data_IF_349495431399
#
_entry.id   IF_349495431399
#
_cell.length_a   1.000
_cell.length_b   1.000
_cell.length_c   1.000
_cell.angle_alpha   90.00
_cell.angle_beta   90.00
_cell.angle_gamma   90.00
#
_symmetry.space_group_name_H-M   'P 1'
#
loop_
_entity.id
_entity.type
_entity.pdbx_description
1 polymer ?
#
# COMPACT_ATOMS: atom_id res chain seq x y z
N UNK A 1 -28.65 12.82 -24.50
CA UNK A 1 -28.45 12.05 -22.71
C UNK A 1 -27.26 11.75 -22.43
N UNK A 2 -26.94 12.67 -21.35
CA UNK A 2 -25.45 12.00 -21.00
C UNK A 2 -25.30 11.01 -19.95
N UNK A 3 -25.26 9.91 -19.99
CA UNK A 3 -25.14 8.77 -19.22
C UNK A 3 -24.09 9.32 -18.08
N UNK A 4 -24.47 9.91 -17.00
CA UNK A 4 -23.70 10.55 -16.11
C UNK A 4 -23.11 8.53 -15.03
N UNK A 5 -21.80 8.57 -15.43
CA UNK A 5 -21.35 7.53 -14.30
C UNK A 5 -21.50 7.75 -13.21
N UNK A 6 -22.20 7.23 -12.41
CA UNK A 6 -21.72 7.58 -11.37
C UNK A 6 -20.33 6.75 -10.83
N UNK A 7 -19.61 7.64 -10.65
CA UNK A 7 -18.29 6.98 -10.08
C UNK A 7 -18.71 7.00 -8.83
N UNK A 8 -18.29 5.39 -8.29
CA UNK A 8 -18.76 4.62 -7.00
C UNK A 8 -17.40 5.50 -6.45
N UNK A 9 -18.03 6.24 -4.87
CA UNK A 9 -17.16 6.65 -3.70
C UNK A 9 -16.13 5.50 -2.98
N UNK A 10 -14.95 5.97 -3.59
CA UNK A 10 -13.63 5.28 -3.35
C UNK A 10 -14.02 4.33 -1.68
N UNK A 11 -14.47 5.61 -0.48
CA UNK A 11 -14.82 5.33 0.86
C UNK A 11 -15.91 4.29 1.03
N UNK A 12 -16.68 4.24 0.19
CA UNK A 12 -18.10 3.63 0.25
C UNK A 12 -17.57 2.21 -0.14
N UNK A 13 -17.37 1.79 -1.14
CA UNK A 13 -16.84 0.66 -1.91
C UNK A 13 -15.86 0.38 -0.82
N UNK A 14 -14.86 0.74 -0.25
CA UNK A 14 -13.86 0.14 0.69
C UNK A 14 -14.21 -0.30 2.06
N UNK A 15 -15.24 0.75 2.34
CA UNK A 15 -15.71 0.57 3.35
C UNK A 15 -17.05 -0.81 3.46
N UNK A 16 -17.35 -0.94 2.47
CA UNK A 16 -18.62 -2.21 2.56
C UNK A 16 -17.40 -3.32 2.17
N UNK A 17 -16.54 -3.41 1.77
CA UNK A 17 -15.41 -4.34 1.16
C UNK A 17 -15.01 -4.97 2.53
N UNK A 18 -14.64 -4.21 3.50
CA UNK A 18 -13.95 -4.36 4.67
C UNK A 18 -15.06 -5.37 5.68
N UNK A 19 -16.26 -4.49 5.85
CA UNK A 19 -17.59 -4.58 6.78
C UNK A 19 -18.17 -5.66 6.18
N UNK A 20 -18.04 -6.31 5.09
CA UNK A 20 -18.66 -7.39 4.54
C UNK A 20 -18.15 -8.73 4.86
N UNK A 21 -16.65 -8.53 5.72
CA UNK A 21 -16.27 -9.64 5.83
C UNK A 21 -15.30 -9.55 7.23
N UNK A 22 -15.48 -10.75 8.12
CA UNK A 22 -14.50 -10.96 9.42
C UNK A 22 -13.38 -10.16 8.97
N UNK A 23 -12.52 -10.36 8.39
CA UNK A 23 -11.26 -10.30 7.78
C UNK A 23 -11.11 -10.48 6.43
N UNK A 24 -10.22 -9.50 5.76
CA UNK A 24 -9.91 -9.38 4.48
C UNK A 24 -8.35 -9.90 3.78
N UNK A 25 -7.65 -9.54 4.47
CA UNK A 25 -6.23 -9.85 5.24
C UNK A 25 -5.70 -11.02 5.94
N UNK A 26 -4.41 -10.98 6.09
CA UNK A 26 -3.84 -12.35 6.66
C UNK A 26 -3.32 -11.61 8.15
N UNK A 27 -3.20 -10.38 8.29
CA UNK A 27 -3.12 -9.62 9.27
C UNK A 27 -1.25 -9.80 9.77
N UNK A 28 -0.74 -10.35 8.69
CA UNK A 28 0.57 -10.48 9.00
C UNK A 28 1.52 -9.57 7.66
N UNK A 29 2.68 -8.73 8.28
CA UNK A 29 3.29 -8.19 7.44
C UNK A 29 3.40 -8.88 6.27
N UNK A 30 3.72 -7.93 5.26
CA UNK A 30 4.54 -8.57 3.72
C UNK A 30 5.26 -9.16 4.11
N UNK A 31 5.64 -10.55 3.76
CA UNK A 31 7.06 -10.75 3.41
C UNK A 31 7.85 -10.11 2.53
N UNK A 32 7.62 -9.62 1.34
CA UNK A 32 8.72 -8.59 0.53
C UNK A 32 8.92 -7.63 1.22
N UNK A 33 8.26 -6.67 2.28
CA UNK A 33 8.76 -5.61 2.81
C UNK A 33 9.29 -6.45 3.72
N UNK A 34 8.94 -7.05 4.67
CA UNK A 34 9.73 -7.40 5.82
C UNK A 34 11.55 -7.97 5.33
N UNK A 35 11.34 -8.94 4.23
CA UNK A 35 12.65 -9.12 3.85
C UNK A 35 13.39 -7.40 3.30
N UNK A 36 12.96 -6.69 2.93
CA UNK A 36 13.60 -5.35 2.27
C UNK A 36 14.07 -4.14 3.39
N UNK A 37 13.07 -4.16 4.71
CA UNK A 37 13.38 -3.52 5.68
C UNK A 37 13.65 -3.98 7.45
N UNK A 38 13.90 -5.39 7.25
CA UNK A 38 13.62 -5.99 8.71
C UNK A 38 15.17 -5.71 9.13
N UNK A 39 16.37 -5.18 8.14
CA UNK A 39 17.23 -4.75 8.93
C UNK A 39 17.80 -3.09 8.84
N UNK A 40 16.83 -2.78 8.67
CA UNK A 40 16.93 -0.98 9.10
C UNK A 40 16.59 -0.45 10.87
N UNK A 41 17.04 0.33 10.52
CA UNK A 41 16.95 1.32 12.00
C UNK A 41 15.65 1.72 12.24
N UNK A 42 15.27 0.86 12.98
CA UNK A 42 13.74 2.04 13.81
C UNK A 42 13.90 2.69 14.05
N UNK A 43 13.20 4.16 12.94
CA UNK A 43 12.79 5.65 13.25
C UNK A 43 11.48 5.59 12.88
N UNK A 44 11.06 6.86 11.95
CA UNK A 44 9.62 7.14 12.28
C UNK A 44 8.64 6.26 10.68
N UNK A 45 7.94 5.63 10.60
CA UNK A 45 7.47 5.09 9.70
C UNK A 45 6.03 5.63 9.24
N UNK A 46 5.47 5.62 8.35
CA UNK A 46 3.99 5.75 7.31
C UNK A 46 3.52 4.67 6.40
N UNK A 47 3.06 4.11 6.48
CA UNK A 47 2.00 3.20 5.63
C UNK A 47 0.59 3.78 5.01
N UNK A 48 0.62 3.75 3.85
CA UNK A 48 0.03 4.33 2.98
C UNK A 48 -1.12 3.27 2.38
N UNK A 49 -2.15 3.33 2.65
CA UNK A 49 -3.50 2.15 2.34
C UNK A 49 -3.20 0.70 3.31
N UNK A 50 -2.68 1.50 4.77
CA UNK A 50 -2.35 0.01 5.92
C UNK A 50 -3.96 -0.20 5.76
N UNK A 51 -4.31 -0.72 5.49
CA UNK A 51 -5.91 -1.60 5.80
C UNK A 51 -5.80 -2.05 7.53
N UNK A 52 -6.04 -3.43 7.21
CA UNK A 52 -6.02 -3.89 8.59
C UNK A 52 -4.62 -3.82 9.92
N UNK A 53 -3.68 -3.08 9.50
CA UNK A 53 -2.17 -3.03 9.59
C UNK A 53 -1.54 -3.78 9.81
N UNK A 54 -1.26 -5.24 8.98
CA UNK A 54 -0.37 -5.93 9.35
C UNK A 54 0.87 -5.15 9.39
N UNK A 55 1.65 -4.33 8.44
CA UNK A 55 2.79 -3.87 8.16
C UNK A 55 3.06 -2.96 9.27
N UNK A 56 2.44 -2.33 9.56
CA UNK A 56 2.92 -0.81 10.85
C UNK A 56 2.42 -1.85 12.01
N UNK A 57 1.97 -2.81 12.21
CA UNK A 57 2.19 -3.54 13.89
C UNK A 57 3.41 -4.23 13.73
N UNK A 58 3.75 -4.69 12.68
CA UNK A 58 4.91 -5.54 12.69
C UNK A 58 5.88 -4.44 12.41
N UNK A 59 6.32 -3.05 11.75
CA UNK A 59 7.01 -2.30 12.38
C UNK A 59 7.44 -1.97 13.46
N UNK A 60 5.91 -1.48 14.27
CA UNK A 60 5.78 -1.39 15.66
C UNK A 60 6.16 -2.15 16.84
N UNK A 61 6.11 -3.56 16.13
CA UNK A 61 6.69 -4.28 17.45
C UNK A 61 8.40 -4.53 17.06
N UNK A 62 8.59 -3.74 16.13
CA UNK A 62 10.04 -3.72 15.55
C UNK A 62 10.78 -2.34 16.17
N UNK A 63 10.12 -1.52 17.49
CA UNK A 63 10.62 -0.56 17.23
C UNK A 63 10.21 0.99 17.01
N UNK A 64 9.52 0.69 15.63
CA UNK A 64 9.52 1.74 14.66
C UNK A 64 8.34 2.99 15.81
N UNK A 65 8.33 4.01 14.95
CA UNK A 65 7.11 4.97 15.39
C UNK A 65 5.75 4.85 14.08
N UNK A 66 5.41 4.17 14.60
CA UNK A 66 4.29 3.41 12.91
C UNK A 66 3.39 4.26 12.95
N UNK A 67 3.46 4.82 11.72
CA UNK A 67 1.67 5.38 11.64
C UNK A 67 1.05 4.50 10.44
N UNK A 68 -0.10 4.00 10.27
CA UNK A 68 -0.70 3.59 9.40
C UNK A 68 -1.84 4.91 9.11
N UNK A 69 -2.50 4.86 7.76
CA UNK A 69 -3.52 5.87 6.99
C UNK A 69 -4.01 4.73 6.33
N UNK A 70 -5.74 4.54 5.97
CA UNK A 70 -6.68 3.97 5.36
C UNK A 70 -7.61 5.06 5.78
N UNK A 71 -8.53 4.45 4.50
CA UNK A 71 -9.68 5.68 4.41
C UNK A 71 -10.56 4.69 5.00
N UNK A 72 -10.67 3.47 5.12
CA UNK A 72 -11.69 2.72 5.83
C UNK A 72 -11.56 2.87 7.49
N UNK A 73 -12.68 2.99 7.98
CA UNK A 73 -13.21 3.11 9.51
C UNK A 73 -12.86 1.68 9.84
N UNK A 74 -13.39 0.98 9.21
CA UNK A 74 -13.81 -0.60 9.74
C UNK A 74 -12.43 -1.28 9.94
N UNK A 75 -11.15 -0.55 8.52
CA UNK A 75 -10.07 -1.58 8.76
C UNK A 75 -9.03 -0.78 10.01
N UNK A 76 -9.48 0.48 9.93
CA UNK A 76 -8.60 1.26 10.95
C UNK A 76 -9.33 0.44 12.60
N UNK A 77 -10.45 0.51 12.95
CA UNK A 77 -10.72 0.07 13.90
C UNK A 77 -10.18 -1.33 14.30
N UNK A 78 -10.05 -2.42 13.48
CA UNK A 78 -9.53 -3.36 13.50
C UNK A 78 -8.12 -3.26 14.27
N UNK A 79 -7.10 -2.54 13.05
CA UNK A 79 -5.72 -2.44 13.45
C UNK A 79 -5.56 -1.60 14.90
N UNK A 80 -6.33 -0.58 15.11
CA UNK A 80 -6.52 -0.23 16.84
C UNK A 80 -6.73 -1.15 17.39
N UNK A 81 -7.54 -1.88 17.35
CA UNK A 81 -7.95 -2.82 18.37
C UNK A 81 -6.79 -3.85 18.65
N UNK A 82 -6.18 -4.62 17.30
CA UNK A 82 -5.01 -5.55 17.98
C UNK A 82 -4.02 -4.78 18.35
N UNK A 83 -3.44 -3.51 17.86
CA UNK A 83 -2.36 -2.64 18.31
C UNK A 83 -3.00 -2.81 20.20
N UNK A 84 -3.50 -2.83 20.67
CA UNK A 84 -4.11 -2.72 21.80
C UNK A 84 -3.58 -4.00 22.19
N UNK A 85 -4.69 -5.62 21.90
CA UNK A 85 -4.32 -6.91 22.57
C UNK A 85 -2.88 -6.94 22.71
N UNK A 86 -1.79 -6.65 21.60
CA UNK A 86 -0.71 -7.16 21.38
C UNK A 86 0.00 -5.60 22.41
N UNK A 87 -0.49 -5.16 22.73
CA UNK A 87 0.18 -3.74 23.56
C UNK A 87 1.46 -2.70 23.10
N UNK A 88 1.15 -2.81 21.66
CA UNK A 88 1.70 -1.75 20.67
C UNK A 88 1.75 -0.64 20.36
N UNK A 89 2.69 0.48 20.47
CA UNK A 89 2.40 1.88 20.01
C UNK A 89 2.33 1.78 18.80
N UNK A 90 1.00 2.13 18.06
CA UNK A 90 1.00 2.07 16.79
C UNK A 90 -0.09 3.29 16.53
N UNK A 91 -0.02 4.08 15.63
CA UNK A 91 -0.66 4.93 15.23
C UNK A 91 -1.68 4.66 14.08
N UNK A 92 -2.62 4.71 14.00
CA UNK A 92 -3.73 4.52 12.75
C UNK A 92 -4.35 5.84 12.50
N UNK A 93 -4.68 6.39 11.43
CA UNK A 93 -5.58 7.80 10.79
C UNK A 93 -6.57 6.92 9.46
N UNK A 94 -7.77 7.11 10.08
CA UNK A 94 -9.01 7.61 8.82
C UNK A 94 -8.99 8.52 8.02
N UNK A 95 -8.02 8.47 6.46
CA UNK A 95 -8.28 9.41 5.71
C UNK A 95 -8.31 8.86 4.68
N UNK A 96 -8.92 9.48 3.72
CA UNK A 96 -8.38 9.68 1.86
C UNK A 96 -7.34 10.31 1.89
N UNK A 97 -6.38 9.36 1.66
CA UNK A 97 -4.79 9.29 0.53
C UNK A 97 -5.11 10.84 -0.12
N UNK A 98 -6.12 10.98 -0.93
CA UNK A 98 -5.82 12.10 -1.92
C UNK A 98 -5.78 13.67 -1.32
N UNK A 99 -7.05 13.43 -0.23
CA UNK A 99 -7.10 14.69 0.28
C UNK A 99 -6.19 14.63 1.53
N UNK A 100 -5.84 14.23 2.37
CA UNK A 100 -4.41 13.98 2.59
C UNK A 100 -3.25 14.30 2.62
N UNK A 101 -3.17 14.40 1.07
CA UNK A 101 -1.79 15.22 0.34
C UNK A 101 -2.13 16.06 -0.14
N UNK A 102 -3.10 16.79 -0.53
CA UNK A 102 -3.56 17.85 -0.50
C UNK A 102 -3.49 18.87 0.84
N UNK A 103 -4.21 18.55 2.00
CA UNK A 103 -3.34 19.09 3.00
C UNK A 103 -2.28 18.98 3.65
N UNK A 104 -1.77 18.15 3.06
CA UNK A 104 -0.49 18.06 3.58
C UNK A 104 0.19 19.18 3.01
N UNK A 105 0.17 19.03 1.52
CA UNK A 105 0.49 20.37 0.82
C UNK A 105 0.75 22.12 1.28
N UNK A 106 -0.77 21.91 1.91
CA UNK A 106 -1.22 23.41 2.43
C UNK A 106 -0.87 23.83 3.67
N UNK A 107 -0.58 22.70 4.54
CA UNK A 107 0.08 23.20 5.71
C UNK A 107 1.57 23.01 6.14
N UNK A 108 2.06 23.19 4.57
CA UNK A 108 3.52 22.88 5.27
C UNK A 108 4.21 21.22 5.94
N UNK A 109 4.05 20.06 5.55
CA UNK A 109 4.31 19.10 6.85
C UNK A 109 5.62 18.51 6.43
N UNK A 110 6.41 19.55 5.87
CA UNK A 110 7.93 19.13 5.56
C UNK A 110 8.41 19.17 7.18
N UNK A 111 8.09 19.22 8.30
CA UNK A 111 8.29 19.20 9.13
C UNK A 111 8.23 17.68 9.75
N UNK A 112 7.05 17.05 9.15
CA UNK A 112 6.87 15.58 9.51
C UNK A 112 7.79 14.68 9.05
N UNK A 113 8.72 14.77 8.77
CA UNK A 113 9.90 13.50 8.27
C UNK A 113 9.85 12.23 8.39
N UNK A 114 9.55 11.26 7.48
CA UNK A 114 9.80 9.85 7.62
C UNK A 114 11.20 9.36 7.20
N UNK A 115 11.62 7.96 7.83
CA UNK A 115 12.87 7.43 7.51
C UNK A 115 12.11 6.24 6.76
N UNK A 116 11.02 5.92 7.19
CA UNK A 116 10.34 4.75 5.61
C UNK A 116 9.25 5.10 5.61
N UNK A 117 8.69 4.84 4.13
CA UNK A 117 6.97 5.29 3.83
C UNK A 117 7.03 3.80 3.16
N UNK A 118 6.05 3.14 3.20
CA UNK A 118 5.79 1.86 2.96
C UNK A 118 4.07 2.24 1.96
N UNK A 119 3.80 1.33 0.75
CA UNK A 119 2.98 1.38 -0.16
C UNK A 119 2.53 -0.46 -0.44
N UNK A 120 2.36 -1.25 0.96
CA UNK A 120 1.70 -2.81 -0.08
C UNK A 120 0.62 -2.96 -0.28
N UNK A 121 0.53 -3.07 -1.62
CA UNK A 121 -0.45 -3.12 -2.45
C UNK A 121 -1.84 -2.15 -2.41
N UNK A 122 -0.81 -0.77 -2.75
CA UNK A 122 -2.00 0.18 -2.59
C UNK A 122 -2.39 0.40 -4.43
N UNK A 123 -3.46 -0.40 -4.73
CA UNK A 123 -3.91 -0.47 -5.95
C UNK A 123 -5.27 -0.42 -5.50
N UNK A 124 -6.45 -0.27 -6.42
CA UNK A 124 -7.65 0.08 -6.28
C UNK A 124 -8.46 -0.05 -7.68
N UNK A 125 -9.91 -0.83 -7.47
CA UNK A 125 -10.63 -0.95 -8.63
C UNK A 125 -10.98 0.55 -8.33
N UNK A 126 -11.37 0.98 -7.86
CA UNK A 126 -12.06 1.97 -7.97
C UNK A 126 -10.80 3.60 -7.82
N UNK A 127 -11.26 4.51 -8.41
CA UNK A 127 -10.84 5.76 -8.03
C UNK A 127 -9.45 6.06 -7.24
N UNK A 128 -8.06 6.18 -7.40
CA UNK A 128 -7.26 6.36 -6.53
C UNK A 128 -6.12 7.02 -7.36
N UNK A 129 -6.04 8.47 -6.95
CA UNK A 129 -4.78 9.18 -7.80
C UNK A 129 -3.20 8.95 -7.32
N UNK A 130 -2.96 7.33 -7.34
CA UNK A 130 -2.23 6.98 -6.95
C UNK A 130 -0.80 8.01 -7.43
N UNK A 131 -0.57 8.01 -8.65
CA UNK A 131 0.76 8.89 -8.77
C UNK A 131 0.99 9.99 -7.92
N UNK A 132 0.05 11.07 -8.05
CA UNK A 132 0.09 11.72 -6.83
C UNK A 132 0.27 12.06 -5.54
N UNK A 133 -0.25 10.61 -5.06
CA UNK A 133 0.25 10.29 -3.90
C UNK A 133 1.42 9.74 -3.67
N UNK A 134 2.22 9.12 -4.55
CA UNK A 134 3.32 8.66 -4.60
C UNK A 134 4.45 9.63 -4.61
N UNK A 135 4.16 10.23 -5.52
CA UNK A 135 5.11 11.86 -5.51
C UNK A 135 5.37 12.62 -4.43
N UNK A 136 3.83 12.68 -3.83
CA UNK A 136 3.97 13.53 -3.03
C UNK A 136 4.65 13.06 -1.22
N UNK A 137 4.40 11.87 -1.67
CA UNK A 137 5.25 10.47 -0.22
C UNK A 137 6.82 10.58 -0.36
N UNK A 138 7.23 11.30 -1.53
CA UNK A 138 9.21 11.74 -1.46
C UNK A 138 9.59 12.65 -0.90
N UNK A 139 8.45 13.77 -1.15
CA UNK A 139 8.72 15.00 -0.32
C UNK A 139 8.70 14.73 1.17
N UNK A 140 8.08 13.80 1.82
CA UNK A 140 8.02 13.66 3.21
C UNK A 140 8.86 12.52 3.48
N UNK A 141 10.17 12.58 2.87
CA UNK A 141 11.07 10.80 3.12
C UNK A 141 11.94 12.31 3.51
N UNK A 142 12.23 11.70 5.56
CA UNK A 142 13.45 12.22 5.77
C UNK A 142 15.22 11.94 4.71
N UNK A 143 15.76 12.90 4.98
CA UNK A 143 17.69 12.55 4.55
C UNK A 143 18.21 11.05 4.81
N UNK A 144 18.27 10.12 3.54
CA UNK A 144 18.23 8.74 4.08
C UNK A 144 17.37 7.77 3.93
N UNK A 145 15.85 8.46 4.23
CA UNK A 145 14.58 7.80 4.43
C UNK A 145 14.35 7.50 3.14
N UNK A 146 13.59 5.89 2.85
CA UNK A 146 13.31 5.17 2.00
C UNK A 146 11.41 5.25 1.62
N UNK A 147 11.28 4.90 0.01
CA UNK A 147 10.02 4.71 -0.15
C UNK A 147 10.15 3.10 -0.41
N UNK A 148 9.65 2.66 0.10
CA UNK A 148 9.46 1.12 -0.44
C UNK A 148 7.84 1.07 -1.07
N UNK A 149 7.75 0.23 -2.15
CA UNK A 149 6.70 -0.48 -2.92
C UNK A 149 6.64 -1.28 -3.20
N UNK A 150 5.48 -1.81 -3.09
CA UNK A 150 5.02 -3.77 -3.14
C UNK A 150 3.72 -3.85 -4.17
N UNK A 151 3.72 -3.91 -5.28
CA UNK A 151 2.29 -4.14 -6.02
C UNK A 151 2.31 -5.40 -6.54
N UNK A 152 1.35 -6.11 -7.20
CA UNK A 152 0.99 -6.69 -7.80
C UNK A 152 1.26 -6.43 -9.39
N UNK A 153 1.95 -7.36 -9.94
CA UNK A 153 2.86 -7.13 -11.19
C UNK A 153 2.11 -8.30 -12.29
N UNK A 154 1.26 -9.45 -11.39
CA UNK A 154 0.54 -10.19 -12.23
C UNK A 154 -0.71 -10.58 -11.95
N UNK A 155 -1.45 -10.78 -12.85
CA UNK A 155 -3.10 -11.87 -12.24
C UNK A 155 -2.01 -13.23 -11.67
N UNK A 156 -2.78 -13.40 -9.95
CA UNK A 156 -2.58 -14.66 -9.76
C UNK A 156 -2.35 -16.13 -10.79
N UNK A 157 -1.82 -17.15 -10.84
CA UNK A 157 -2.55 -17.86 -11.84
C UNK A 157 -3.94 -18.66 -12.02
N UNK A 158 -4.45 -18.86 -10.64
CA UNK A 158 -5.82 -19.48 -10.53
C UNK A 158 -6.70 -17.86 -11.34
N UNK A 159 -6.52 -17.01 -10.73
CA UNK A 159 -7.96 -15.75 -11.68
C UNK A 159 -7.20 -16.09 -13.44
N UNK A 160 -6.33 -16.78 -13.69
CA UNK A 160 -6.61 -16.93 -15.67
C UNK A 160 -7.88 -17.68 -16.08
N UNK A 161 -8.32 -18.95 -15.18
CA UNK A 161 -9.26 -20.00 -14.63
C UNK A 161 -10.71 -19.83 -14.81
N UNK A 162 -10.29 -18.70 -13.80
CA UNK A 162 -12.19 -17.81 -13.70
C UNK A 162 -13.15 -17.43 -14.59
N UNK A 163 -12.35 -16.91 -15.61
CA UNK A 163 -13.11 -16.28 -17.47
C UNK A 163 -13.92 -17.27 -17.70
N UNK A 164 -14.47 -18.61 -17.50
CA UNK A 164 -15.62 -19.31 -18.13
C UNK A 164 -16.13 -19.41 -17.06
N UNK A 165 -16.66 -18.91 -16.21
CA UNK A 165 -17.55 -19.15 -15.05
C UNK A 165 -18.26 -18.10 -14.29
N UNK A 166 -18.08 -16.64 -14.56
CA UNK A 166 -18.80 -15.96 -13.56
C UNK A 166 -19.18 -14.64 -14.82
N UNK A 167 -20.45 -14.11 -14.60
CA UNK A 167 -20.71 -13.63 -15.80
C UNK A 167 -19.71 -12.12 -15.95
N UNK A 168 -20.09 -11.13 -17.24
CA UNK A 168 -19.46 -9.85 -17.00
C UNK A 168 -18.80 -9.52 -16.07
N UNK A 169 -17.19 -9.75 -16.50
CA UNK A 169 -16.63 -9.00 -15.20
C UNK A 169 -16.45 -7.69 -16.41
N UNK A 170 -16.36 -6.70 -15.89
CA UNK A 170 -16.00 -5.03 -16.13
C UNK A 170 -15.23 -5.01 -16.59
N UNK A 171 -14.55 -5.18 -17.25
CA UNK A 171 -13.02 -4.47 -17.99
C UNK A 171 -12.11 -3.69 -17.03
N UNK A 172 -13.13 -2.31 -17.00
CA UNK A 172 -12.75 -1.32 -16.52
C UNK A 172 -12.21 -1.42 -14.61
N UNK A 173 -12.73 -2.55 -14.45
CA UNK A 173 -12.21 -3.05 -12.69
C UNK A 173 -11.72 -3.89 -12.45
N UNK A 174 -10.57 -3.86 -13.98
CA UNK A 174 -10.06 -5.06 -13.58
C UNK A 174 -8.62 -4.55 -12.91
N UNK A 175 -7.92 -5.90 -11.91
CA UNK A 175 -6.97 -5.56 -10.72
C UNK A 175 -5.60 -4.66 -11.78
N UNK A 176 -5.33 -3.90 -11.75
CA UNK A 176 -4.42 -2.71 -12.08
C UNK A 176 -2.81 -3.40 -12.07
N UNK A 177 -2.17 -4.29 -12.98
CA UNK A 177 -0.38 -4.89 -12.64
C UNK A 177 -0.01 -4.23 -13.15
N UNK A 178 1.21 -3.43 -12.40
CA UNK A 178 1.99 -2.67 -12.01
C UNK A 178 3.43 -3.12 -12.29
N UNK A 179 4.58 -3.02 -13.61
CA UNK A 179 5.83 -3.51 -14.01
C UNK A 179 6.45 -2.69 -13.06
N UNK A 180 7.68 -2.86 -12.58
CA UNK A 180 8.69 -1.55 -11.23
C UNK A 180 9.43 -0.26 -12.72
N UNK A 181 9.06 -0.96 -13.57
CA UNK A 181 9.63 0.54 -14.65
C UNK A 181 8.32 1.37 -14.62
N UNK A 182 6.76 0.76 -14.55
CA UNK A 182 5.82 1.88 -14.13
C UNK A 182 5.36 2.63 -13.00
N UNK A 183 5.93 1.24 -11.90
CA UNK A 183 6.18 2.06 -10.65
C UNK A 183 7.26 3.31 -10.34
N UNK A 184 8.19 3.07 -11.27
CA UNK A 184 9.52 4.12 -11.33
C UNK A 184 8.66 5.18 -12.50
N UNK A 185 8.11 4.84 -13.49
CA UNK A 185 7.62 6.24 -13.91
C UNK A 185 6.25 7.38 -12.90
N UNK A 186 5.67 6.53 -12.18
CA UNK A 186 4.82 6.85 -11.51
C UNK A 186 5.66 7.43 -10.25
N UNK A 187 6.57 7.46 -9.72
CA UNK A 187 7.21 8.41 -9.29
C UNK A 187 7.59 10.06 -10.14
N UNK A 188 7.75 9.93 -10.98
CA UNK A 188 7.82 11.04 -12.04
C UNK A 188 9.57 11.39 -12.26
N UNK A 189 10.13 12.11 -13.16
CA UNK A 189 11.77 12.50 -13.02
C UNK A 189 12.39 12.31 -11.32
N UNK A 190 12.69 11.54 -11.31
CA UNK A 190 13.64 11.27 -9.96
C UNK A 190 14.68 12.54 -10.10
N UNK A 191 14.90 13.56 -9.51
CA UNK A 191 15.88 14.28 -9.17
C UNK A 191 17.16 13.66 -8.38
N UNK A 192 18.00 14.30 -8.40
CA UNK A 192 19.38 13.61 -7.90
C UNK A 192 20.00 14.10 -6.79
N UNK A 193 18.52 13.85 -5.74
CA UNK A 193 18.57 13.85 -4.25
C UNK A 193 18.16 12.45 -3.90
N UNK A 194 17.63 11.38 -5.28
CA UNK A 194 17.20 10.29 -4.48
C UNK A 194 17.85 9.17 -5.87
N UNK A 195 18.01 8.32 -5.02
CA UNK A 195 18.71 7.11 -5.78
C UNK A 195 17.44 6.02 -5.35
N UNK A 196 17.48 4.60 -7.07
CA UNK A 196 16.35 3.83 -7.09
C UNK A 196 17.92 2.39 -6.10
N UNK A 197 17.35 2.25 -5.09
CA UNK A 197 17.64 1.12 -4.48
C UNK A 197 17.42 -0.51 -5.07
N UNK A 198 16.79 -0.52 -5.75
CA UNK A 198 15.54 -1.64 -6.15
C UNK A 198 14.74 -1.26 -7.08
N UNK A 199 14.42 -2.13 -8.26
CA UNK A 199 13.56 -2.32 -9.24
C UNK A 199 13.57 -3.36 -9.79
N UNK A 200 12.69 -4.14 -8.98
CA UNK A 200 12.81 -5.31 -10.06
C UNK A 200 11.50 -6.39 -9.91
N UNK A 201 10.90 -7.46 -10.22
CA UNK A 201 10.09 -8.24 -10.30
C UNK A 201 10.54 -9.63 -9.07
N UNK A 202 9.86 -9.58 -8.16
CA UNK A 202 10.01 -10.61 -7.24
C UNK A 202 9.29 -11.86 -6.92
N UNK A 203 9.62 -12.89 -7.26
CA UNK A 203 8.48 -13.84 -7.55
C UNK A 203 8.66 -14.46 -5.87
N UNK A 204 7.32 -15.01 -5.29
CA UNK A 204 7.17 -15.68 -4.22
C UNK A 204 6.22 -17.17 -4.16
N UNK A 205 6.22 -17.91 -3.14
CA UNK A 205 5.09 -18.20 -3.49
C UNK A 205 4.09 -18.45 -2.21
N UNK A 206 2.88 -18.42 -2.39
CA UNK A 206 1.32 -18.52 -1.55
C UNK A 206 0.91 -19.80 -2.26
N UNK A 207 -0.38 -19.94 -0.92
CA UNK A 207 -1.59 -20.85 -0.98
C UNK A 207 -2.57 -20.62 -2.39
N UNK A 208 -3.05 -21.28 -3.06
CA UNK A 208 -3.96 -20.92 -4.01
C UNK A 208 -4.95 -20.98 -2.86
N UNK A 209 -6.26 -20.63 -3.33
CA UNK A 209 -7.71 -20.92 -2.82
C UNK A 209 -8.30 -22.26 -2.45
N UNK A 210 -7.35 -23.09 -3.37
CA UNK A 210 -7.60 -24.73 -3.14
C UNK A 210 -6.19 -25.35 -2.07
N UNK A 211 -5.66 -24.23 -1.75
CA UNK A 211 -4.26 -24.63 -0.45
C UNK A 211 -2.92 -25.33 -1.47
N UNK A 212 -3.31 -24.91 -2.54
CA UNK A 212 -1.99 -25.95 -3.35
C UNK A 212 -1.08 -24.73 -3.42
N UNK A 213 0.82 -24.96 -3.45
CA UNK A 213 1.25 -24.16 -3.36
C UNK A 213 0.96 -23.24 -4.83
N UNK A 214 1.35 -22.11 -4.85
CA UNK A 214 1.30 -21.32 -6.35
C UNK A 214 2.18 -20.41 -6.48
N UNK A 215 3.18 -19.51 -7.69
CA UNK A 215 4.39 -18.65 -7.68
C UNK A 215 3.42 -17.51 -7.66
N UNK A 216 3.61 -16.11 -7.47
CA UNK A 216 2.75 -15.08 -7.79
C UNK A 216 4.12 -14.17 -7.64
N UNK A 217 4.29 -13.08 -8.91
CA UNK A 217 4.88 -12.22 -9.35
C UNK A 217 4.26 -10.73 -8.71
N UNK A 218 5.19 -10.14 -7.79
CA UNK A 218 5.14 -8.57 -7.26
C UNK A 218 6.19 -7.66 -7.86
N UNK A 219 6.02 -6.67 -8.42
CA UNK A 219 6.95 -5.40 -8.18
C UNK A 219 7.32 -4.87 -7.10
N UNK A 220 8.69 -4.66 -6.91
CA UNK A 220 9.19 -3.86 -6.09
C UNK A 220 10.39 -2.79 -6.61
N UNK A 221 9.91 -2.12 -5.73
CA UNK A 221 10.76 -0.76 -5.97
C UNK A 221 10.95 -0.09 -4.46
N UNK A 222 12.22 0.14 -4.61
CA UNK A 222 12.87 0.90 -3.48
C UNK A 222 13.59 2.16 -3.66
N UNK A 223 13.17 3.27 -3.40
CA UNK A 223 13.58 4.82 -3.65
C UNK A 223 14.19 4.78 -2.02
N UNK A 224 15.58 5.72 -2.06
CA UNK A 224 16.00 6.86 -1.66
C UNK A 224 16.54 7.72 -1.59
N UNK A 225 16.26 9.10 -0.55
CA UNK A 225 16.47 10.36 -0.62
C UNK A 225 18.22 10.10 0.07
N UNK A 226 18.60 10.75 -0.66
CA UNK A 226 20.24 11.23 -0.47
C UNK A 226 20.27 12.58 0.75
N UNK A 227 21.33 12.47 1.41
CA UNK A 227 21.41 13.46 2.27
C UNK A 227 21.93 15.06 1.89
#
# INVERSE_FOLDING_TARGET
MTVNEAHEDPSAFWEQRYAGAESIWSGRVNETLAALVGELAPGRSLDLGSGEGGDVLWLAERGWRATGIDLSVTATARARARAEELGLSAEFTVADLALWVEAGAENDRSAESFDLITASFLQSPVELPRERILRAALSWLAPGGRLVLVSHAAPPPWARHDHATHGAHDPTRAPHFIAPEDELAALGALESEFAVLVAELRQHEVADPQGNPAQIDDSVVVVQRLG
#
